data_IF_005801400381
#
_entry.id   IF_005801400381
#
_cell.length_a   1.000
_cell.length_b   1.000
_cell.length_c   1.000
_cell.angle_alpha   90.00
_cell.angle_beta   90.00
_cell.angle_gamma   90.00
#
_symmetry.space_group_name_H-M   'P 1'
#
loop_
_entity.id
_entity.type
_entity.pdbx_description
1 polymer ?
#
# COMPACT_ATOMS: atom_id res chain seq x y z
N UNK A 1 -3.88 1.60 22.52
CA UNK A 1 -2.87 0.66 21.64
C UNK A 1 -2.87 1.09 20.57
N UNK A 2 -1.76 1.04 19.47
CA UNK A 2 -1.62 1.88 18.75
C UNK A 2 -1.95 0.47 17.28
N UNK A 3 -2.46 1.16 16.56
CA UNK A 3 -2.57 0.45 15.04
C UNK A 3 -1.67 0.81 14.18
N UNK A 4 -1.28 -0.18 13.66
CA UNK A 4 -0.78 -0.01 12.47
C UNK A 4 -1.14 -0.01 11.26
N UNK A 5 -1.26 1.19 10.12
CA UNK A 5 -1.97 1.34 9.43
C UNK A 5 -0.68 1.31 7.67
N UNK A 6 -1.63 0.80 6.99
CA UNK A 6 -0.61 0.66 5.79
C UNK A 6 -1.72 0.99 4.44
N UNK A 7 -0.98 1.95 3.51
CA UNK A 7 -2.11 2.06 2.37
C UNK A 7 -1.00 1.78 1.10
N UNK A 8 -2.20 1.47 0.43
CA UNK A 8 -1.01 0.98 -1.16
C UNK A 8 -2.58 1.37 -1.98
N UNK A 9 -1.83 2.24 -2.78
CA UNK A 9 -2.39 3.24 -3.96
C UNK A 9 -1.40 3.42 -5.16
N UNK A 10 -1.58 3.23 -6.45
CA UNK A 10 -1.39 3.71 -7.22
C UNK A 10 -1.00 4.83 -8.39
N UNK A 11 -0.35 5.89 -8.38
CA UNK A 11 -0.19 7.04 -8.98
C UNK A 11 1.02 6.90 -9.80
N UNK A 12 0.67 7.85 -10.90
CA UNK A 12 1.70 7.88 -12.11
C UNK A 12 2.83 6.68 -12.73
N UNK A 13 1.48 5.81 -12.58
CA UNK A 13 2.22 4.11 -13.18
C UNK A 13 3.31 3.62 -12.36
N UNK A 14 3.13 3.59 -10.64
CA UNK A 14 3.75 3.16 -10.15
C UNK A 14 3.05 3.30 -8.74
N UNK A 15 3.66 1.99 -7.85
CA UNK A 15 2.39 1.30 -6.68
C UNK A 15 3.64 1.84 -5.71
N UNK A 16 2.53 2.71 -4.87
CA UNK A 16 3.51 2.93 -3.52
C UNK A 16 3.00 2.41 -2.01
N UNK A 17 3.33 2.14 -1.19
CA UNK A 17 3.47 1.84 0.00
C UNK A 17 3.52 2.76 0.84
N UNK A 18 2.48 3.58 1.63
CA UNK A 18 2.85 4.32 2.66
C UNK A 18 2.23 3.58 3.35
N UNK A 19 3.37 3.04 5.22
CA UNK A 19 2.89 3.47 6.31
C UNK A 19 3.02 4.34 7.25
N UNK A 20 2.26 4.39 8.87
CA UNK A 20 2.51 5.76 9.22
C UNK A 20 3.72 5.54 9.85
N UNK A 21 4.26 7.05 9.57
CA UNK A 21 5.39 7.44 9.63
C UNK A 21 6.81 6.94 9.60
N UNK A 22 6.41 6.20 8.10
CA UNK A 22 8.08 6.00 7.12
C UNK A 22 7.60 6.47 6.03
N UNK A 23 8.77 6.51 5.44
CA UNK A 23 9.07 7.04 3.90
C UNK A 23 7.97 6.24 3.19
N UNK A 24 7.50 6.55 1.84
CA UNK A 24 6.97 6.06 0.57
C UNK A 24 7.57 5.20 0.10
N UNK A 25 7.31 3.85 -0.05
CA UNK A 25 8.05 2.83 -0.95
C UNK A 25 7.28 2.85 -2.23
N UNK A 26 8.43 2.77 -3.10
CA UNK A 26 7.67 2.31 -4.64
C UNK A 26 8.02 1.16 -5.54
N UNK A 27 7.02 0.55 -6.05
CA UNK A 27 6.99 -0.77 -6.45
C UNK A 27 6.31 -0.75 -8.10
N UNK A 28 6.88 -1.99 -8.30
CA UNK A 28 6.61 -1.68 -10.09
C UNK A 28 5.22 -2.08 -10.39
N UNK A 29 4.93 -3.30 -9.22
CA UNK A 29 3.38 -3.95 -9.46
C UNK A 29 2.57 -3.69 -7.82
N UNK A 30 1.14 -3.96 -8.32
CA UNK A 30 0.30 -3.91 -7.46
C UNK A 30 1.01 -5.30 -6.10
N UNK A 31 0.82 -6.56 -6.59
CA UNK A 31 1.35 -7.41 -6.03
C UNK A 31 2.43 -7.17 -5.11
N UNK A 32 3.60 -6.69 -5.68
CA UNK A 32 5.00 -6.64 -4.93
C UNK A 32 4.44 -5.65 -4.34
N UNK A 33 4.05 -4.41 -4.02
CA UNK A 33 3.80 -3.74 -2.99
C UNK A 33 2.31 -4.32 -2.18
N UNK A 34 1.83 -5.14 -2.18
CA UNK A 34 0.70 -5.87 -1.52
C UNK A 34 1.71 -6.91 -0.51
N UNK A 35 2.77 -7.32 -1.52
CA UNK A 35 3.67 -8.29 -0.39
C UNK A 35 4.68 -8.00 0.27
N UNK A 36 5.06 -6.86 -0.23
CA UNK A 36 6.33 -6.49 0.69
C UNK A 36 5.42 -5.43 1.80
N UNK A 37 3.91 -5.02 2.32
CA UNK A 37 3.21 -4.78 3.32
C UNK A 37 2.81 -5.39 3.90
N UNK A 38 2.23 -7.06 3.69
CA UNK A 38 1.95 -8.27 4.38
C UNK A 38 3.44 -8.25 5.19
N UNK A 39 4.34 -8.66 4.62
CA UNK A 39 5.73 -9.13 5.20
C UNK A 39 6.11 -7.70 6.50
N UNK A 40 6.00 -7.05 6.08
CA UNK A 40 5.96 -6.21 7.10
C UNK A 40 4.98 -5.87 8.13
N UNK A 41 3.63 -6.16 7.89
CA UNK A 41 2.48 -6.38 8.47
C UNK A 41 2.55 -7.60 9.81
N UNK A 42 3.77 -9.01 9.01
CA UNK A 42 3.84 -9.82 9.61
C UNK A 42 4.60 -10.18 10.82
N UNK A 43 5.23 -8.63 10.90
CA UNK A 43 6.49 -8.29 12.08
C UNK A 43 5.87 -7.32 13.11
N UNK A 44 4.44 -6.72 13.21
CA UNK A 44 3.85 -6.04 13.97
C UNK A 44 2.87 -6.91 14.20
N UNK A 45 2.24 -7.87 13.63
CA UNK A 45 1.51 -9.14 14.38
C UNK A 45 2.38 -9.99 15.26
N UNK A 46 3.75 -9.93 14.73
CA UNK A 46 4.05 -11.27 16.25
C UNK A 46 4.74 -9.80 17.41
N UNK A 47 5.10 -8.71 17.15
CA UNK A 47 5.04 -8.20 18.51
C UNK A 47 4.01 -7.90 18.96
N UNK A 48 2.94 -8.60 18.56
CA UNK A 48 1.63 -8.05 19.31
C UNK A 48 0.15 -7.10 19.02
N UNK A 49 0.73 -6.40 17.83
CA UNK A 49 0.24 -5.14 17.68
C UNK A 49 -0.99 -5.68 16.66
N UNK A 50 -2.10 -4.78 16.66
CA UNK A 50 -3.21 -5.41 15.41
C UNK A 50 -2.71 -4.05 14.51
N UNK A 51 -3.01 -4.45 13.25
CA UNK A 51 -2.90 -3.81 11.75
C UNK A 51 -4.11 -3.57 10.95
N UNK A 52 -3.93 -2.40 9.92
CA UNK A 52 -4.77 -2.28 9.20
C UNK A 52 -4.34 -2.01 7.76
N UNK A 53 -4.76 -3.05 6.57
CA UNK A 53 -4.49 -2.72 5.38
C UNK A 53 -5.34 -2.59 4.12
N UNK A 54 -4.79 -1.64 4.01
CA UNK A 54 -6.21 -0.94 2.46
C UNK A 54 -5.37 -0.94 1.08
N UNK A 55 -5.79 -1.77 -0.08
CA UNK A 55 -5.54 -0.83 -1.05
C UNK A 55 -6.35 -0.44 -2.05
N UNK A 56 -6.09 0.53 -2.84
CA UNK A 56 -7.05 1.02 -3.46
C UNK A 56 -6.52 0.68 -5.23
N UNK A 57 -7.75 1.15 -6.17
CA UNK A 57 -7.33 0.53 -7.32
C UNK A 57 -6.54 1.85 -7.58
N UNK A 58 -5.49 1.30 -9.04
CA UNK A 58 -4.91 2.52 -9.22
C UNK A 58 -5.65 3.75 -9.77
N UNK A 59 -5.17 5.03 -9.57
CA UNK A 59 -5.27 6.13 -10.05
C UNK A 59 -5.38 5.89 -12.00
N UNK A 60 -5.64 4.74 -12.64
CA UNK A 60 -5.90 4.76 -14.02
C UNK A 60 -6.37 6.31 -14.23
N UNK A 61 -5.75 7.22 -14.61
CA UNK A 61 -6.11 8.19 -15.40
C UNK A 61 -6.93 7.45 -16.75
N UNK A 62 -8.17 7.12 -16.61
CA UNK A 62 -9.09 7.03 -17.41
C UNK A 62 -9.71 7.91 -17.63
N UNK A 63 -8.85 9.30 -18.26
CA UNK A 63 -9.28 10.27 -19.33
C UNK A 63 -9.26 9.45 -20.24
N UNK A 64 -10.04 8.36 -20.65
CA UNK A 64 -10.36 7.87 -21.95
C UNK A 64 -11.42 8.84 -22.61
N UNK A 65 -11.19 9.30 -23.45
CA UNK A 65 -12.00 10.61 -24.61
C UNK A 65 -13.09 9.71 -24.87
N UNK A 66 -14.09 10.02 -25.16
CA UNK A 66 -15.58 9.58 -25.61
C UNK A 66 -15.15 8.61 -27.19
N UNK A 67 -16.29 7.61 -26.88
CA UNK A 67 -17.18 7.19 -28.20
C UNK A 67 -18.43 6.92 -27.40
#
# INVERSE_FOLDING_TARGET
MGIAKYEIFGKDGAWRLRQDGKPENEYATKEAAIEAAIAAASIVLREGYDFTMTARPSETTTDAPTK
#
